data_IF_651026876379
#
_entry.id   IF_651026876379
#
_cell.length_a   1.000
_cell.length_b   1.000
_cell.length_c   1.000
_cell.angle_alpha   90.00
_cell.angle_beta   90.00
_cell.angle_gamma   90.00
#
_symmetry.space_group_name_H-M   'P 1'
#
loop_
_entity.id
_entity.type
_entity.pdbx_description
1 polymer ?
#
# COMPACT_ATOMS: atom_id res chain seq x y z
N UNK A 1 10.44 -22.28 -27.29
CA UNK A 1 9.32 -22.14 -26.50
C UNK A 1 9.25 -22.91 -24.79
N UNK A 2 9.98 -22.48 -23.85
CA UNK A 2 10.14 -23.23 -22.52
C UNK A 2 8.74 -22.81 -22.34
N UNK A 3 8.08 -24.17 -21.48
CA UNK A 3 7.21 -24.18 -20.68
C UNK A 3 7.75 -23.45 -19.36
N UNK A 4 7.52 -22.25 -19.52
CA UNK A 4 7.79 -21.80 -17.54
C UNK A 4 6.64 -22.69 -16.70
N UNK A 5 6.80 -23.18 -15.73
CA UNK A 5 6.39 -23.78 -15.12
C UNK A 5 5.40 -23.16 -14.27
N UNK A 6 3.98 -22.45 -14.97
CA UNK A 6 3.12 -21.44 -14.70
C UNK A 6 2.38 -22.48 -13.45
N UNK A 7 2.55 -21.65 -12.25
CA UNK A 7 2.00 -22.49 -10.68
C UNK A 7 0.58 -21.62 -11.20
N UNK A 8 -0.85 -22.50 -11.19
CA UNK A 8 -1.94 -21.93 -11.49
C UNK A 8 -2.60 -21.38 -10.61
N UNK A 9 -2.31 -21.73 -9.35
CA UNK A 9 -2.26 -21.29 -7.92
C UNK A 9 -1.78 -19.52 -8.30
N UNK A 10 -0.80 -19.07 -8.86
CA UNK A 10 0.40 -17.91 -8.78
C UNK A 10 -0.66 -17.07 -9.72
N UNK A 11 -1.30 -17.80 -10.71
CA UNK A 11 -2.12 -16.67 -11.79
C UNK A 11 -3.34 -16.45 -11.66
N UNK A 12 -4.09 -17.09 -10.50
CA UNK A 12 -5.27 -16.65 -9.62
C UNK A 12 -5.19 -15.78 -8.77
N UNK A 13 -4.05 -15.79 -8.06
CA UNK A 13 -3.44 -14.66 -7.03
C UNK A 13 -3.03 -13.69 -7.52
N UNK A 14 -2.48 -13.36 -9.14
CA UNK A 14 -2.02 -12.11 -9.67
C UNK A 14 -3.20 -11.62 -10.51
N UNK A 15 -4.45 -12.24 -10.90
CA UNK A 15 -5.91 -11.99 -11.45
C UNK A 15 -6.53 -11.05 -10.53
N UNK A 16 -6.85 -11.63 -8.93
CA UNK A 16 -7.20 -11.19 -7.58
C UNK A 16 -6.41 -9.81 -7.77
N UNK A 17 -5.42 -9.97 -7.24
CA UNK A 17 -4.49 -8.66 -7.30
C UNK A 17 -4.78 -7.73 -8.40
N UNK A 18 -4.66 -7.75 -9.10
CA UNK A 18 -4.78 -7.14 -10.38
C UNK A 18 -6.14 -6.63 -10.51
N UNK A 19 -7.15 -7.35 -10.09
CA UNK A 19 -8.64 -6.66 -9.72
C UNK A 19 -9.44 -5.54 -8.41
N UNK A 20 -8.20 -5.94 -7.32
CA UNK A 20 -8.52 -5.22 -6.77
C UNK A 20 -7.69 -3.84 -6.52
N UNK A 21 -6.49 -3.74 -6.94
CA UNK A 21 -5.07 -2.91 -7.20
C UNK A 21 -6.11 -1.78 -8.39
N UNK A 22 -7.05 -2.22 -9.66
CA UNK A 22 -7.61 -2.09 -10.70
C UNK A 22 -8.66 -1.26 -10.10
N UNK A 23 -9.40 -1.59 -9.00
CA UNK A 23 -11.00 -1.37 -8.81
C UNK A 23 -10.06 -0.43 -7.73
N UNK A 24 -9.52 -0.44 -7.02
CA UNK A 24 -8.77 0.55 -5.80
C UNK A 24 -8.64 1.92 -6.54
N UNK A 25 -7.57 1.99 -7.99
CA UNK A 25 -7.48 3.11 -8.36
C UNK A 25 -8.57 3.62 -8.95
N UNK A 26 -9.27 3.46 -9.81
CA UNK A 26 -10.31 3.50 -10.06
C UNK A 26 -11.85 4.07 -9.78
N UNK A 27 -11.90 3.42 -8.35
CA UNK A 27 -12.59 4.28 -7.56
C UNK A 27 -11.93 5.47 -6.36
N UNK A 28 -10.65 5.25 -6.32
CA UNK A 28 -9.89 6.44 -5.45
C UNK A 28 -9.98 7.59 -6.62
N UNK A 29 -10.12 7.43 -7.85
CA UNK A 29 -10.11 8.67 -8.78
C UNK A 29 -11.18 9.22 -8.92
N UNK A 30 -12.23 8.28 -9.26
CA UNK A 30 -13.68 9.43 -8.89
C UNK A 30 -14.16 9.72 -7.73
N UNK A 31 -13.75 9.08 -6.33
CA UNK A 31 -13.90 9.72 -5.60
C UNK A 31 -13.35 11.23 -5.37
N UNK A 32 -11.94 11.39 -6.15
CA UNK A 32 -11.18 12.60 -6.10
C UNK A 32 -11.81 13.68 -6.88
N UNK A 33 -11.91 13.02 -8.02
CA UNK A 33 -12.74 14.03 -8.62
C UNK A 33 -13.91 14.69 -8.58
N UNK A 34 -15.17 13.76 -7.88
CA UNK A 34 -16.22 14.21 -7.10
C UNK A 34 -15.86 15.24 -6.35
N UNK A 35 -14.85 15.13 -5.47
CA UNK A 35 -14.51 16.00 -4.16
C UNK A 35 -14.19 17.29 -4.96
N UNK A 36 -13.04 16.98 -5.98
CA UNK A 36 -13.29 18.16 -7.09
C UNK A 36 -14.06 19.20 -7.44
N UNK A 37 -15.28 18.24 -7.89
CA UNK A 37 -16.66 19.34 -9.04
C UNK A 37 -17.07 20.07 -7.40
N UNK A 38 -17.05 19.40 -6.22
CA UNK A 38 -17.84 19.92 -5.39
C UNK A 38 -17.35 21.16 -4.54
N UNK A 39 -15.74 21.29 -4.85
CA UNK A 39 -15.20 22.38 -4.59
C UNK A 39 -15.25 23.39 -5.50
N UNK A 40 -14.97 23.11 -6.87
CA UNK A 40 -15.21 23.70 -8.09
C UNK A 40 -16.74 24.57 -7.59
N UNK A 41 -17.77 23.91 -7.52
CA UNK A 41 -18.91 24.53 -7.80
C UNK A 41 -19.20 25.85 -6.57
N UNK A 42 -18.63 25.01 -5.33
CA UNK A 42 -18.53 26.05 -4.35
C UNK A 42 -18.32 27.52 -4.24
N UNK A 43 -17.17 26.86 -5.39
CA UNK A 43 -16.27 28.45 -5.45
C UNK A 43 -16.60 29.14 -6.84
N UNK A 44 -17.35 28.56 -7.54
CA UNK A 44 -18.22 29.23 -8.46
C UNK A 44 -19.47 30.14 -8.08
N UNK A 45 -20.62 29.16 -7.07
CA UNK A 45 -21.09 30.20 -6.06
C UNK A 45 -20.64 31.32 -5.49
N UNK A 46 -19.80 31.45 -4.71
CA UNK A 46 -19.23 32.61 -4.42
C UNK A 46 -18.78 33.72 -5.23
N UNK A 47 -18.42 33.17 -6.65
CA UNK A 47 -18.14 34.13 -7.21
C UNK A 47 -19.00 34.46 -7.84
N UNK A 48 -20.48 34.07 -8.59
CA UNK A 48 -21.36 34.58 -9.33
C UNK A 48 -22.18 34.96 -8.69
N UNK A 49 -22.12 34.94 -6.78
CA UNK A 49 -23.01 35.85 -6.08
C UNK A 49 -22.18 37.33 -5.92
N UNK A 50 -20.69 37.46 -6.26
CA UNK A 50 -20.24 38.81 -5.77
C UNK A 50 -20.59 39.08 -7.31
N UNK A 51 -20.35 38.62 -8.73
CA UNK A 51 -20.47 39.26 -9.67
C UNK A 51 -22.05 39.60 -9.97
N UNK A 52 -23.06 38.72 -9.78
CA UNK A 52 -24.37 39.61 -9.82
C UNK A 52 -24.98 40.67 -8.66
N UNK A 53 -23.88 41.19 -7.66
CA UNK A 53 -23.55 42.37 -6.33
C UNK A 53 -23.35 43.50 -6.88
N UNK A 54 -22.01 42.90 -8.18
CA UNK A 54 -21.22 44.07 -8.31
C UNK A 54 -21.95 44.75 -9.37
N UNK A 55 -21.76 44.09 -10.53
CA UNK A 55 -21.92 44.55 -11.56
C UNK A 55 -23.27 44.27 -12.45
N UNK A 56 -24.64 44.34 -11.80
CA UNK A 56 -26.33 44.47 -12.51
C UNK A 56 -26.29 45.07 -13.43
N UNK A 57 -25.67 46.46 -13.74
CA UNK A 57 -25.94 46.96 -14.69
C UNK A 57 -25.28 47.07 -16.26
N UNK A 58 -23.90 46.21 -15.81
CA UNK A 58 -23.00 45.72 -16.95
C UNK A 58 -23.14 44.63 -18.00
N UNK A 59 -24.38 43.92 -17.23
CA UNK A 59 -24.81 42.68 -18.04
C UNK A 59 -25.56 43.57 -18.94
N UNK A 60 -26.25 42.55 -20.15
CA UNK A 60 -27.41 42.54 -20.82
C UNK A 60 -28.68 41.65 -20.37
N UNK A 61 -29.64 41.74 -20.36
CA UNK A 61 -30.97 41.28 -19.36
C UNK A 61 -31.10 39.66 -19.61
N UNK A 62 -30.28 38.83 -20.92
CA UNK A 62 -29.75 37.82 -21.08
C UNK A 62 -28.86 37.22 -20.41
N UNK A 63 -27.97 38.11 -20.11
CA UNK A 63 -26.09 37.79 -19.20
C UNK A 63 -26.89 37.52 -17.77
N UNK A 64 -27.74 38.84 -17.63
CA UNK A 64 -28.20 38.99 -15.92
C UNK A 64 -28.79 37.42 -15.61
N UNK A 65 -29.88 36.99 -16.46
CA UNK A 65 -30.68 36.18 -16.67
C UNK A 65 -29.65 34.67 -15.94
N UNK A 66 -28.78 34.62 -17.11
CA UNK A 66 -27.75 33.55 -17.21
C UNK A 66 -27.42 33.53 -15.79
N UNK A 67 -26.63 34.34 -15.43
CA UNK A 67 -25.85 34.91 -14.05
C UNK A 67 -26.42 34.64 -13.12
N UNK A 68 -28.12 34.58 -13.00
CA UNK A 68 -28.96 34.28 -11.70
C UNK A 68 -28.89 32.84 -11.77
N UNK A 69 -28.88 32.05 -12.66
CA UNK A 69 -29.04 30.43 -12.82
C UNK A 69 -27.68 29.77 -12.71
N UNK A 70 -26.52 30.60 -13.03
CA UNK A 70 -25.29 29.83 -12.43
C UNK A 70 -25.48 30.15 -11.07
N UNK A 71 -25.40 31.24 -10.52
CA UNK A 71 -25.49 31.45 -8.87
C UNK A 71 -26.57 30.33 -8.26
N UNK A 72 -27.50 30.28 -8.68
CA UNK A 72 -28.54 29.06 -7.84
C UNK A 72 -28.47 27.46 -8.03
N UNK A 73 -28.03 27.25 -9.65
CA UNK A 73 -27.67 26.03 -9.53
C UNK A 73 -26.06 25.24 -9.44
N UNK A 74 -25.55 26.57 -9.33
CA UNK A 74 -23.95 25.60 -8.69
C UNK A 74 -24.22 25.06 -7.20
N UNK A 75 -24.64 26.09 -5.75
CA UNK A 75 -24.75 25.50 -4.70
C UNK A 75 -25.72 24.14 -4.86
N UNK A 76 -26.76 23.96 -5.82
CA UNK A 76 -27.65 22.56 -6.17
C UNK A 76 -27.01 21.68 -6.54
N UNK A 77 -26.13 21.72 -7.61
CA UNK A 77 -25.00 20.99 -7.82
C UNK A 77 -23.90 20.51 -7.05
N UNK A 78 -23.27 21.26 -5.85
CA UNK A 78 -22.64 20.88 -5.25
C UNK A 78 -22.87 20.03 -4.44
N UNK A 79 -24.67 20.34 -3.68
CA UNK A 79 -25.24 19.38 -2.63
C UNK A 79 -25.49 17.81 -3.30
N UNK A 80 -25.98 18.23 -4.88
CA UNK A 80 -26.71 17.23 -5.24
C UNK A 80 -25.24 16.08 -5.48
N UNK A 81 -23.56 16.23 -5.85
CA UNK A 81 -22.79 15.77 -6.25
C UNK A 81 -22.36 15.48 -4.86
N UNK A 82 -22.41 15.77 -3.18
CA UNK A 82 -21.70 15.80 -1.84
C UNK A 82 -22.71 14.54 -1.70
N UNK A 83 -23.98 14.77 -1.83
CA UNK A 83 -25.30 13.51 -1.42
C UNK A 83 -24.57 12.22 -2.50
N UNK A 84 -24.58 12.53 -3.82
CA UNK A 84 -24.31 11.48 -4.40
C UNK A 84 -22.78 10.93 -3.97
N UNK A 85 -21.55 11.40 -3.54
CA UNK A 85 -20.44 10.81 -2.58
C UNK A 85 -20.84 10.36 -1.68
N UNK A 86 -21.59 10.80 -0.95
CA UNK A 86 -21.40 10.58 0.50
C UNK A 86 -22.43 8.67 0.11
N UNK A 87 -23.65 8.65 -0.61
CA UNK A 87 -23.97 7.28 -1.18
C UNK A 87 -23.18 6.18 -1.60
N UNK A 88 -22.60 6.79 -2.57
CA UNK A 88 -21.90 5.59 -3.47
C UNK A 88 -20.23 5.55 -3.00
N UNK A 89 -19.94 6.27 -2.33
CA UNK A 89 -17.89 6.57 -1.81
C UNK A 89 -17.98 6.59 -0.58
N UNK A 90 -18.87 6.15 0.67
CA UNK A 90 -18.84 6.29 2.07
C UNK A 90 -18.40 5.13 2.54
N UNK A 91 -18.57 3.98 1.72
CA UNK A 91 -18.36 2.85 2.68
C UNK A 91 -16.78 2.32 2.47
N UNK A 92 -15.70 3.26 1.74
CA UNK A 92 -14.54 3.22 1.74
C UNK A 92 -13.79 1.95 0.83
N UNK A 93 -14.59 1.17 -0.15
CA UNK A 93 -14.59 0.82 -0.74
C UNK A 93 -13.33 0.51 -1.79
N UNK A 94 -12.59 1.93 -2.34
CA UNK A 94 -11.55 1.94 -2.75
C UNK A 94 -10.22 1.26 -1.78
N UNK A 95 -10.90 1.98 -0.62
CA UNK A 95 -9.13 1.54 0.49
C UNK A 95 -9.20 -0.37 1.20
N UNK A 96 -10.58 -0.66 0.79
CA UNK A 96 -10.96 -1.91 1.13
C UNK A 96 -10.30 -2.73 0.20
N UNK A 97 -10.43 -2.86 -1.24
CA UNK A 97 -10.04 -3.26 -2.45
C UNK A 97 -8.27 -2.75 -2.29
N UNK A 98 -7.78 -1.70 -1.89
CA UNK A 98 -6.31 -1.38 -1.67
C UNK A 98 -5.09 -2.31 -0.73
N UNK A 99 -6.29 -2.46 0.50
CA UNK A 99 -6.08 -3.56 1.78
C UNK A 99 -5.87 -4.91 0.68
N UNK A 100 -6.83 -5.47 0.15
CA UNK A 100 -7.11 -6.98 -0.83
C UNK A 100 -5.93 -7.13 -1.55
N UNK A 101 -5.44 -6.04 -2.21
CA UNK A 101 -4.54 -6.18 -3.50
C UNK A 101 -3.10 -6.17 -2.48
N UNK A 102 -3.06 -5.02 -1.86
CA UNK A 102 -1.19 -4.96 -1.09
C UNK A 102 -1.21 -6.88 0.09
N UNK A 103 -2.39 -6.96 0.25
CA UNK A 103 -2.17 -8.64 1.05
C UNK A 103 -1.94 -9.44 0.20
N UNK A 104 -2.61 -9.19 -0.75
CA UNK A 104 -2.38 -10.54 -1.89
C UNK A 104 -1.00 -10.93 -2.31
N UNK A 105 -0.68 -9.07 -2.71
CA UNK A 105 0.51 -9.15 -3.27
C UNK A 105 2.02 -9.67 -1.99
N UNK A 106 1.75 -9.31 -1.25
CA UNK A 106 2.74 -9.92 0.21
C UNK A 106 2.68 -11.09 -0.03
N UNK A 107 1.25 -11.97 0.09
CA UNK A 107 0.75 -13.35 0.36
C UNK A 107 1.39 -14.30 -1.20
N UNK A 108 1.53 -13.66 -2.49
CA UNK A 108 2.67 -14.02 -3.81
C UNK A 108 4.07 -13.74 -3.36
N UNK A 109 4.51 -12.77 -2.40
CA UNK A 109 6.05 -12.83 -2.59
C UNK A 109 6.55 -13.83 -1.47
N UNK A 110 5.62 -14.05 -0.50
CA UNK A 110 5.54 -15.07 0.39
C UNK A 110 5.70 -16.37 0.30
N UNK A 111 4.57 -17.22 -0.97
CA UNK A 111 4.76 -18.01 -1.54
C UNK A 111 5.67 -18.30 -2.85
N UNK A 112 6.64 -17.49 -2.99
CA UNK A 112 7.69 -17.04 -3.76
C UNK A 112 8.93 -17.22 -3.00
N UNK A 113 8.94 -16.91 -1.92
CA UNK A 113 10.38 -16.91 -1.40
C UNK A 113 10.16 -17.65 -0.34
N UNK A 114 9.48 -17.41 0.86
CA UNK A 114 9.69 -18.43 2.12
C UNK A 114 8.86 -19.85 2.01
N UNK A 115 7.90 -19.58 1.37
CA UNK A 115 7.65 -21.39 1.01
C UNK A 115 7.56 -21.64 0.15
N UNK A 116 8.81 -21.73 -0.60
CA UNK A 116 9.22 -22.38 -1.70
C UNK A 116 9.46 -24.16 -1.40
N UNK A 117 9.98 -23.85 -0.32
CA UNK A 117 10.06 -25.02 0.34
C UNK A 117 9.31 -26.24 0.78
N UNK A 118 8.24 -25.06 0.82
CA UNK A 118 7.07 -26.24 1.66
C UNK A 118 6.25 -26.94 1.00
N UNK A 119 6.05 -27.89 1.23
CA UNK A 119 5.04 -28.63 0.14
C UNK A 119 3.16 -28.17 0.06
N UNK A 120 3.10 -27.61 0.98
CA UNK A 120 1.51 -27.29 1.72
C UNK A 120 1.55 -25.76 0.88
N UNK A 121 2.60 -25.26 0.04
CA UNK A 121 2.49 -23.55 -0.04
C UNK A 121 1.14 -23.59 -1.35
N UNK A 122 0.97 -24.32 -2.20
CA UNK A 122 -0.08 -24.12 -3.08
C UNK A 122 -1.41 -23.96 -1.81
N UNK A 123 -1.92 -25.09 -1.07
CA UNK A 123 -3.05 -25.30 0.06
C UNK A 123 -3.14 -23.72 0.70
N UNK A 124 -1.90 -23.57 1.38
CA UNK A 124 -1.99 -21.94 2.36
C UNK A 124 -2.00 -21.07 1.44
N UNK A 125 -1.89 -20.57 0.27
CA UNK A 125 -1.97 -19.68 -0.50
C UNK A 125 -3.43 -19.49 -0.93
N UNK A 126 -4.16 -20.56 -1.74
CA UNK A 126 -5.40 -21.14 -1.66
C UNK A 126 -6.13 -20.61 -0.39
N UNK A 127 -5.74 -20.75 0.93
CA UNK A 127 -6.46 -20.76 2.01
C UNK A 127 -6.56 -19.14 2.16
N UNK A 128 -5.26 -18.65 2.44
CA UNK A 128 -5.23 -17.36 2.04
C UNK A 128 -6.25 -16.24 1.09
N UNK A 129 -5.67 -16.37 0.15
CA UNK A 129 -6.81 -15.50 -1.10
C UNK A 129 -8.44 -15.97 -0.82
N UNK A 130 -8.87 -17.52 -0.39
CA UNK A 130 -10.60 -17.17 0.08
C UNK A 130 -10.62 -16.45 1.57
N UNK A 131 -9.64 -16.04 2.48
CA UNK A 131 -9.81 -15.46 3.46
C UNK A 131 -9.96 -13.51 2.89
N UNK A 132 -8.85 -13.53 2.28
CA UNK A 132 -8.73 -12.14 1.72
C UNK A 132 -10.21 -11.64 0.78
N UNK A 133 -10.57 -12.71 0.33
CA UNK A 133 -11.92 -12.51 -0.71
C UNK A 133 -12.91 -11.83 0.00
N UNK A 134 -12.97 -12.80 1.54
CA UNK A 134 -14.03 -12.76 2.29
C UNK A 134 -13.97 -11.53 3.15
N UNK A 135 -13.00 -11.09 3.72
CA UNK A 135 -12.79 -9.90 4.11
C UNK A 135 -12.88 -8.87 3.68
N UNK A 136 -12.46 -8.62 1.80
CA UNK A 136 -12.97 -7.70 1.26
C UNK A 136 -14.37 -7.42 1.29
N UNK A 137 -15.14 -9.03 0.64
CA UNK A 137 -16.79 -8.69 0.61
C UNK A 137 -17.44 -8.57 1.80
N UNK A 138 -16.85 -8.70 3.10
CA UNK A 138 -17.44 -8.10 4.22
C UNK A 138 -17.21 -6.59 4.33
N UNK A 139 -15.73 -5.93 4.38
CA UNK A 139 -15.81 -4.82 4.10
C UNK A 139 -16.52 -3.90 3.49
N UNK A 140 -16.23 -4.46 1.96
CA UNK A 140 -17.77 -3.86 1.13
C UNK A 140 -19.36 -3.93 1.38
N UNK A 141 -19.49 -4.56 2.61
CA UNK A 141 -20.85 -4.35 3.07
C UNK A 141 -21.84 -5.54 2.21
N UNK A 142 -20.69 -6.69 1.62
CA UNK A 142 -21.51 -7.77 1.28
C UNK A 142 -21.60 -7.41 -0.36
N UNK A 143 -21.21 -6.26 -1.00
CA UNK A 143 -20.97 -6.00 -2.39
C UNK A 143 -20.00 -6.50 -2.90
N UNK A 144 -19.72 -7.32 -3.60
CA UNK A 144 -18.69 -7.36 -4.53
C UNK A 144 -18.75 -6.93 -6.27
N UNK A 145 -19.22 -5.59 -6.14
CA UNK A 145 -19.32 -4.69 -7.52
C UNK A 145 -18.20 -4.52 -8.09
N UNK A 146 -17.08 -5.00 -8.69
CA UNK A 146 -16.09 -5.27 -9.63
C UNK A 146 -15.80 -5.63 -10.77
N UNK A 147 -15.48 -4.86 -11.92
CA UNK A 147 -14.76 -5.51 -13.29
C UNK A 147 -14.17 -6.46 -13.12
N UNK A 148 -14.40 -7.25 -13.84
CA UNK A 148 -13.31 -8.23 -14.40
C UNK A 148 -11.56 -8.03 -14.89
N UNK A 149 -11.11 -8.16 -14.52
CA UNK A 149 -9.72 -7.43 -14.82
C UNK A 149 -9.31 -8.61 -16.16
N UNK A 150 -9.10 -7.94 -17.06
CA UNK A 150 -9.36 -8.68 -18.55
C UNK A 150 -7.40 -8.45 -19.15
N UNK A 151 -6.65 -7.63 -17.93
CA UNK A 151 -5.77 -7.34 -18.76
C UNK A 151 -4.59 -8.76 -18.45
N UNK A 152 -3.03 -8.41 -18.86
CA UNK A 152 -2.25 -9.51 -18.71
C UNK A 152 -1.93 -9.75 -17.47
N UNK A 153 -1.12 -10.70 -16.70
CA UNK A 153 -1.01 -10.71 -15.26
C UNK A 153 0.21 -11.84 -15.49
N UNK A 154 1.55 -10.72 -14.46
CA UNK A 154 1.51 -9.94 -14.06
C UNK A 154 0.92 -8.30 -14.47
N UNK A 155 0.22 -7.57 -13.52
CA UNK A 155 -0.56 -6.25 -14.29
C UNK A 155 1.08 -5.31 -14.42
N UNK A 156 1.14 -4.71 -15.33
CA UNK A 156 1.63 -3.65 -15.97
C UNK A 156 1.68 -1.87 -14.88
N UNK A 157 2.65 -0.98 -14.78
CA UNK A 157 4.11 -0.98 -14.76
C UNK A 157 5.37 -2.20 -13.64
N UNK A 158 4.23 -2.23 -12.87
CA UNK A 158 4.88 -2.91 -11.38
C UNK A 158 5.73 -3.87 -11.73
N UNK A 159 5.21 -4.69 -13.23
CA UNK A 159 6.03 -6.40 -13.61
C UNK A 159 6.15 -5.87 -14.83
N UNK A 160 6.82 -5.45 -15.57
CA UNK A 160 7.17 -4.98 -16.97
C UNK A 160 8.11 -6.21 -17.66
N UNK A 161 7.80 -6.98 -18.41
CA UNK A 161 8.72 -8.57 -18.78
C UNK A 161 9.31 -7.92 -20.61
N UNK A 162 9.28 -6.47 -20.71
CA UNK A 162 9.81 -5.83 -21.47
C UNK A 162 11.52 -5.24 -21.10
N UNK A 163 11.76 -5.99 -20.05
CA UNK A 163 13.12 -5.49 -19.35
C UNK A 163 13.59 -6.62 -19.17
N UNK A 164 14.99 -7.50 -19.58
CA UNK A 164 15.49 -8.56 -19.58
C UNK A 164 15.61 -8.51 -18.28
N UNK A 165 15.68 -7.86 -17.26
CA UNK A 165 15.85 -8.64 -15.72
C UNK A 165 14.78 -7.93 -14.35
N UNK A 166 13.80 -8.42 -15.24
CA UNK A 166 12.06 -8.27 -14.65
C UNK A 166 11.65 -9.42 -14.17
N UNK A 167 10.75 -8.97 -13.20
CA UNK A 167 10.10 -10.04 -12.29
C UNK A 167 9.08 -10.80 -13.47
N UNK A 168 9.13 -12.14 -13.45
CA UNK A 168 8.16 -12.74 -14.91
C UNK A 168 6.76 -12.89 -13.61
N UNK A 169 6.68 -13.03 -12.26
CA UNK A 169 6.01 -13.15 -11.84
C UNK A 169 5.59 -14.30 -10.70
N UNK A 170 5.94 -15.87 -12.03
CA UNK A 170 5.86 -17.01 -12.03
C UNK A 170 6.72 -18.06 -11.22
N UNK A 171 7.94 -17.43 -11.09
CA UNK A 171 8.72 -18.44 -10.36
C UNK A 171 9.63 -17.67 -9.49
N UNK A 172 9.98 -19.24 -8.31
CA UNK A 172 10.41 -18.79 -7.20
C UNK A 172 11.76 -17.99 -7.08
N UNK A 173 11.48 -16.91 -6.27
CA UNK A 173 12.63 -16.07 -5.95
C UNK A 173 14.33 -16.43 -5.30
N UNK A 174 15.03 -16.28 -5.44
CA UNK A 174 16.63 -16.22 -4.84
C UNK A 174 16.47 -14.37 -3.98
N UNK A 175 16.89 -14.64 -2.76
CA UNK A 175 17.47 -13.43 -2.29
C UNK A 175 17.58 -12.02 -2.81
N UNK A 176 18.92 -12.59 -3.71
CA UNK A 176 19.36 -11.18 -4.52
C UNK A 176 17.67 -11.19 -5.62
N UNK A 177 17.03 -12.02 -6.12
CA UNK A 177 16.22 -11.38 -7.11
C UNK A 177 15.07 -10.97 -6.39
N UNK A 178 14.55 -11.65 -5.23
CA UNK A 178 13.71 -10.67 -4.18
C UNK A 178 14.33 -9.31 -3.95
N UNK A 179 15.46 -9.44 -3.28
CA UNK A 179 15.89 -7.84 -3.33
C UNK A 179 16.02 -6.62 -4.44
N UNK A 180 16.16 -7.28 -5.58
CA UNK A 180 15.77 -6.18 -6.75
C UNK A 180 14.74 -5.64 -7.10
N UNK A 181 13.86 -7.11 -7.20
CA UNK A 181 12.66 -7.11 -7.93
C UNK A 181 11.60 -6.30 -7.09
N UNK A 182 11.38 -6.67 -5.35
CA UNK A 182 10.41 -6.48 -4.62
C UNK A 182 11.52 -5.10 -4.27
N UNK A 183 12.04 -5.22 -2.79
CA UNK A 183 13.01 -4.42 -2.25
C UNK A 183 13.04 -2.97 -2.79
N UNK A 184 13.77 -2.97 -3.31
CA UNK A 184 14.71 -2.07 -3.81
C UNK A 184 13.44 -1.13 -5.23
N UNK A 185 12.85 -1.43 -5.47
CA UNK A 185 12.00 -1.49 -6.34
C UNK A 185 10.76 -0.51 -5.33
N UNK A 186 10.35 -1.56 -4.57
CA UNK A 186 9.41 -0.48 -3.27
C UNK A 186 10.29 0.45 -2.55
N UNK A 187 11.15 0.33 -2.12
CA UNK A 187 12.22 1.54 -2.24
C UNK A 187 12.17 3.00 -2.49
N UNK A 188 12.89 2.78 -3.92
CA UNK A 188 12.40 3.67 -5.29
C UNK A 188 11.30 4.50 -5.33
N UNK A 189 10.30 3.56 -5.23
CA UNK A 189 9.21 4.20 -5.67
C UNK A 189 8.20 5.07 -4.40
N UNK A 190 8.53 4.57 -3.42
CA UNK A 190 8.44 4.71 -2.05
C UNK A 190 9.45 6.29 -1.83
N UNK A 191 10.25 6.65 -2.10
CA UNK A 191 11.35 7.85 -2.15
C UNK A 191 11.11 8.70 -3.56
N UNK A 192 10.49 8.24 -4.41
CA UNK A 192 9.62 8.97 -5.38
C UNK A 192 8.00 9.72 -4.87
N UNK A 193 7.46 8.60 -4.44
CA UNK A 193 6.14 9.01 -4.04
C UNK A 193 6.41 10.26 -2.80
N UNK A 194 6.61 9.97 -1.91
CA UNK A 194 7.68 10.93 -0.82
C UNK A 194 8.01 12.54 -1.11
N UNK A 195 8.60 12.57 -2.86
CA UNK A 195 9.10 13.79 -2.81
C UNK A 195 8.01 14.33 -3.67
N UNK A 196 6.98 13.80 -4.55
CA UNK A 196 5.77 14.41 -4.88
C UNK A 196 4.79 15.18 -4.27
N UNK A 197 4.81 13.89 -3.17
CA UNK A 197 3.17 14.40 -1.71
C UNK A 197 3.80 15.43 -1.36
N UNK A 198 5.36 15.77 -0.84
CA UNK A 198 6.13 16.66 -0.27
C UNK A 198 6.11 18.07 -1.02
N UNK A 199 6.19 18.04 -2.34
CA UNK A 199 6.05 19.03 -3.09
C UNK A 199 5.03 19.80 -3.49
N UNK A 200 3.79 18.69 -3.52
CA UNK A 200 2.24 18.80 -3.29
C UNK A 200 1.55 19.66 -2.29
N UNK A 201 2.30 19.05 -1.04
CA UNK A 201 1.81 19.50 0.25
C UNK A 201 2.52 21.39 0.33
N UNK A 202 3.75 21.48 0.15
CA UNK A 202 4.24 22.72 -0.14
C UNK A 202 3.56 23.49 -1.00
N UNK A 203 3.31 23.17 -1.80
CA UNK A 203 2.72 24.02 -3.04
C UNK A 203 0.93 24.30 -2.52
N UNK A 204 0.38 23.26 -1.81
CA UNK A 204 -0.73 23.66 -1.36
C UNK A 204 -0.89 24.51 0.24
N UNK A 205 0.35 24.91 0.19
CA UNK A 205 0.70 25.57 1.95
C UNK A 205 0.74 27.28 1.38
N UNK A 206 1.76 27.34 0.23
CA UNK A 206 2.16 28.21 -0.15
C UNK A 206 0.47 29.30 -1.05
N UNK A 207 0.02 28.18 -1.73
CA UNK A 207 -1.31 28.84 -2.32
C UNK A 207 -2.23 29.20 -1.08
N UNK A 208 -2.60 28.47 0.13
CA UNK A 208 -3.68 28.22 1.34
C UNK A 208 -2.78 30.39 1.75
N UNK A 209 -1.96 30.44 1.74
CA UNK A 209 -1.16 31.34 2.43
C UNK A 209 -1.15 32.66 1.35
N UNK A 210 -1.31 32.22 -0.16
CA UNK A 210 -1.24 33.42 -1.10
C UNK A 210 -2.63 33.78 -1.15
N UNK A 211 -4.10 32.81 -0.78
CA UNK A 211 -5.30 32.96 -1.00
C UNK A 211 -5.53 34.04 -0.08
N UNK A 212 -5.19 34.10 0.99
CA UNK A 212 -5.05 34.88 2.39
C UNK A 212 -4.55 36.01 2.51
N UNK A 213 -3.77 36.28 1.77
CA UNK A 213 -3.02 37.67 1.79
C UNK A 213 -3.66 38.44 0.67
N UNK A 214 -4.06 37.67 -0.50
CA UNK A 214 -4.57 38.62 -1.31
C UNK A 214 -6.18 38.75 -0.79
N UNK A 215 -6.71 38.28 0.31
CA UNK A 215 -7.86 38.48 0.63
C UNK A 215 -7.63 39.54 2.03
N UNK A 216 -6.63 39.77 2.52
CA UNK A 216 -6.11 41.09 3.33
C UNK A 216 -5.88 42.02 2.86
N UNK A 217 -4.89 42.01 1.66
CA UNK A 217 -4.90 43.12 0.54
C UNK A 217 -6.10 43.92 0.31
N UNK A 218 -7.33 42.88 -0.62
CA UNK A 218 -8.48 43.15 -1.13
C UNK A 218 -9.18 43.95 0.31
N UNK A 219 -8.96 43.74 0.96
CA UNK A 219 -9.69 44.18 2.48
C UNK A 219 -9.26 45.91 2.71
N UNK A 220 -7.71 45.56 2.31
CA UNK A 220 -7.15 46.95 2.58
C UNK A 220 -7.13 48.16 1.84
N UNK A 221 -7.51 47.88 0.55
CA UNK A 221 -8.04 48.74 -0.92
C UNK A 221 -9.48 49.25 -0.42
N UNK A 222 -10.22 48.02 0.04
CA UNK A 222 -11.74 49.24 0.52
C UNK A 222 -12.38 48.97 -1.10
N UNK A 223 -13.43 49.68 -0.58
CA UNK A 223 -14.72 49.92 -1.96
C UNK A 223 -15.30 48.64 -2.61
N UNK A 224 -15.16 48.55 -3.79
CA UNK A 224 -15.95 47.55 -4.51
C UNK A 224 -14.91 46.11 -3.97
N UNK A 225 -13.39 46.45 -4.13
CA UNK A 225 -12.04 45.34 -3.51
C UNK A 225 -13.06 44.14 -2.14
N UNK A 226 -14.14 44.65 -1.56
CA UNK A 226 -13.84 44.14 0.03
C UNK A 226 -14.96 43.31 -0.61
N UNK A 227 -15.86 43.23 -1.35
CA UNK A 227 -16.67 41.76 -1.92
C UNK A 227 -15.66 40.79 -2.64
N UNK A 228 -15.09 40.62 -2.86
CA UNK A 228 -14.02 40.02 -3.37
C UNK A 228 -12.95 39.36 -2.23
N UNK A 229 -12.64 39.49 -1.29
CA UNK A 229 -12.41 38.81 -0.20
C UNK A 229 -13.44 37.64 0.58
N UNK A 230 -14.78 38.19 -0.24
CA UNK A 230 -15.32 36.48 0.30
C UNK A 230 -14.66 35.41 -0.62
N UNK A 231 -14.40 35.60 -2.02
CA UNK A 231 -13.79 34.67 -3.12
C UNK A 231 -12.54 34.26 -2.19
N UNK A 232 -11.72 35.34 -1.84
CA UNK A 232 -9.94 34.86 -1.37
C UNK A 232 -10.52 33.74 -0.10
N UNK A 233 -11.25 34.35 1.10
CA UNK A 233 -11.89 33.50 1.92
C UNK A 233 -12.15 32.02 1.57
N UNK A 234 -13.47 31.87 0.89
CA UNK A 234 -13.53 30.73 -0.32
C UNK A 234 -12.58 29.90 -0.59
N UNK A 235 -11.79 30.33 -1.49
CA UNK A 235 -10.52 29.57 -2.08
C UNK A 235 -9.91 29.10 -1.22
N UNK A 236 -9.29 30.04 0.07
CA UNK A 236 -8.65 29.40 1.42
C UNK A 236 -9.25 28.32 2.12
N UNK A 237 -10.41 28.42 2.68
CA UNK A 237 -11.28 27.27 3.13
C UNK A 237 -11.46 26.05 2.19
N UNK A 238 -11.63 26.18 1.05
CA UNK A 238 -11.33 24.94 -0.16
C UNK A 238 -10.08 24.34 -0.08
N UNK A 239 -9.27 25.04 -0.16
CA UNK A 239 -7.52 24.49 -0.05
C UNK A 239 -7.78 24.14 1.47
N UNK A 240 -7.93 24.67 2.34
CA UNK A 240 -8.10 23.91 3.91
C UNK A 240 -8.34 22.55 3.75
N UNK A 241 -9.92 22.88 3.25
CA UNK A 241 -10.19 20.86 3.22
C UNK A 241 -10.08 20.21 1.78
N UNK A 242 -9.35 20.82 0.84
CA UNK A 242 -8.16 19.64 0.36
C UNK A 242 -6.87 19.46 0.79
N UNK A 243 -6.75 19.90 1.66
CA UNK A 243 -5.34 19.79 2.59
C UNK A 243 -5.77 18.30 3.19
N UNK A 244 -6.49 18.74 4.05
CA UNK A 244 -7.55 17.78 5.02
C UNK A 244 -7.60 16.59 4.34
N UNK A 245 -8.94 16.57 3.35
CA UNK A 245 -8.76 15.47 2.69
C UNK A 245 -7.72 14.60 2.19
N UNK A 246 -6.60 15.46 2.14
CA UNK A 246 -5.28 14.51 1.66
C UNK A 246 -4.31 14.10 2.54
N UNK A 247 -4.47 14.58 3.59
CA UNK A 247 -4.24 14.31 5.03
C UNK A 247 -2.46 14.03 4.85
N UNK A 248 -2.14 15.08 4.08
CA UNK A 248 -0.46 14.86 3.46
C UNK A 248 0.58 15.05 4.35
N UNK A 249 0.21 16.05 5.61
CA UNK A 249 1.35 15.42 6.59
C UNK A 249 1.75 14.15 6.95
N UNK A 250 0.47 13.72 7.38
CA UNK A 250 0.38 11.91 7.92
C UNK A 250 1.27 10.97 7.19
N UNK A 251 1.00 11.12 5.66
CA UNK A 251 1.35 10.68 4.55
C UNK A 251 2.98 11.18 4.06
N UNK A 252 3.18 12.10 4.34
CA UNK A 252 4.52 12.17 4.24
C UNK A 252 5.41 11.42 5.38
N UNK A 253 5.08 11.74 6.77
CA UNK A 253 5.68 10.92 7.60
C UNK A 253 5.90 9.40 7.76
N UNK A 254 4.51 8.99 6.71
CA UNK A 254 4.46 7.35 6.81
C UNK A 254 5.31 7.23 5.93
N UNK A 255 5.31 8.17 4.77
CA UNK A 255 6.76 7.72 3.74
C UNK A 255 8.08 7.34 4.08
N UNK A 256 8.02 8.38 4.76
CA UNK A 256 9.09 8.31 5.55
C UNK A 256 10.31 7.48 6.05
N UNK A 257 8.76 7.27 7.46
CA UNK A 257 9.15 5.74 7.97
C UNK A 257 9.42 4.71 7.32
N UNK A 258 8.41 4.20 5.97
CA UNK A 258 9.14 3.02 5.37
C UNK A 258 10.10 3.21 4.90
N UNK A 259 10.83 4.01 4.22
CA UNK A 259 12.05 4.20 3.48
C UNK A 259 13.30 4.29 4.58
N UNK A 260 12.46 4.68 5.91
CA UNK A 260 14.00 4.70 6.76
C UNK A 260 13.96 3.06 7.12
N UNK A 261 12.85 2.44 7.72
CA UNK A 261 13.35 0.60 7.49
C UNK A 261 13.38 0.03 6.00
N UNK A 262 13.20 0.42 4.99
CA UNK A 262 13.62 -0.23 3.94
C UNK A 262 15.14 -0.50 4.02
N UNK A 263 15.21 0.97 3.80
CA UNK A 263 17.00 1.46 3.83
C UNK A 263 17.79 0.52 4.60
N UNK A 264 16.92 0.71 5.96
CA UNK A 264 17.66 -0.22 6.99
C UNK A 264 18.23 -1.57 6.48
N UNK A 265 17.02 -2.18 5.87
CA UNK A 265 16.98 -3.72 5.23
C UNK A 265 17.95 -4.00 4.04
N UNK A 266 17.16 -2.93 3.34
CA UNK A 266 18.35 -2.99 1.84
C UNK A 266 20.41 -2.64 2.39
N UNK A 267 20.50 -1.87 3.52
CA UNK A 267 21.63 -1.55 3.59
C UNK A 267 21.98 -2.83 4.21
N UNK A 268 21.72 -3.25 4.79
CA UNK A 268 21.88 -4.96 5.71
C UNK A 268 22.19 -5.86 4.34
N UNK A 269 21.11 -6.09 4.17
CA UNK A 269 21.59 -7.11 2.78
C UNK A 269 22.80 -6.52 1.79
N UNK A 270 22.97 -5.31 1.47
CA UNK A 270 24.35 -5.12 0.95
C UNK A 270 25.34 -5.23 0.96
N UNK A 271 25.39 -4.99 2.69
CA UNK A 271 26.50 -5.47 3.24
C UNK A 271 26.98 -7.11 3.71
N UNK A 272 26.10 -7.96 3.40
CA UNK A 272 26.35 -9.07 3.30
C UNK A 272 27.26 -9.58 2.29
N UNK A 273 28.41 -10.57 2.91
CA UNK A 273 29.09 -10.86 1.68
C UNK A 273 28.61 -12.31 1.01
N UNK A 274 28.84 -12.94 -0.02
CA UNK A 274 28.07 -13.95 -0.72
C UNK A 274 27.82 -15.19 0.33
N UNK A 275 28.75 -15.45 1.06
CA UNK A 275 29.09 -16.55 1.89
C UNK A 275 27.97 -16.17 3.60
N UNK A 276 27.87 -14.97 3.87
CA UNK A 276 27.35 -14.95 4.24
C UNK A 276 25.79 -14.59 3.89
N UNK A 277 25.13 -14.50 3.21
CA UNK A 277 23.78 -14.61 2.28
C UNK A 277 22.97 -16.43 2.57
N UNK A 278 22.71 -16.35 3.91
CA UNK A 278 21.90 -17.46 4.21
C UNK A 278 20.52 -17.72 3.57
N UNK A 279 20.01 -18.84 3.78
CA UNK A 279 18.58 -18.79 3.96
C UNK A 279 17.86 -18.22 4.71
N UNK A 280 18.36 -18.13 5.99
CA UNK A 280 17.79 -17.43 7.33
C UNK A 280 17.78 -15.67 7.08
N UNK A 281 19.00 -15.25 6.58
CA UNK A 281 19.31 -13.86 6.33
C UNK A 281 18.09 -13.36 5.17
N UNK A 282 18.06 -14.41 4.00
CA UNK A 282 16.97 -14.16 3.02
C UNK A 282 15.93 -13.92 3.66
N UNK A 283 15.03 -14.91 4.33
CA UNK A 283 14.03 -15.15 5.05
C UNK A 283 13.83 -14.10 6.46
N UNK A 284 14.54 -13.34 6.65
CA UNK A 284 14.82 -12.04 7.56
C UNK A 284 13.94 -10.94 7.00
N UNK A 285 15.01 -10.50 5.91
CA UNK A 285 14.90 -10.08 4.96
C UNK A 285 13.38 -9.51 4.77
N UNK A 286 12.95 -10.87 3.48
CA UNK A 286 11.65 -10.95 3.34
C UNK A 286 10.65 -10.40 4.18
N UNK A 287 10.20 -11.54 5.57
CA UNK A 287 9.80 -11.33 6.28
C UNK A 287 9.43 -9.48 6.66
N UNK A 288 10.58 -8.87 7.52
CA UNK A 288 10.82 -7.73 7.57
C UNK A 288 10.19 -6.55 6.79
N UNK A 289 10.67 -6.85 5.63
CA UNK A 289 10.08 -5.79 4.14
C UNK A 289 8.86 -5.50 4.27
N UNK A 290 8.34 -7.12 4.18
CA UNK A 290 6.66 -7.20 4.08
C UNK A 290 5.96 -6.86 4.77
N UNK A 291 6.79 -7.47 6.17
CA UNK A 291 5.72 -6.69 7.46
C UNK A 291 5.89 -5.02 7.45
N UNK A 292 6.81 -4.42 6.78
CA UNK A 292 6.80 -2.85 6.92
C UNK A 292 5.89 -2.25 5.86
N UNK A 293 5.72 -3.10 4.59
CA UNK A 293 4.84 -2.82 3.85
C UNK A 293 3.51 -2.93 4.09
N UNK A 294 3.44 -4.13 4.63
CA UNK A 294 1.84 -4.30 5.34
C UNK A 294 1.27 -3.38 6.15
N UNK A 295 2.40 -3.04 7.24
CA UNK A 295 2.12 -2.34 8.54
C UNK A 295 1.52 -0.84 8.12
N UNK A 296 2.16 -0.55 6.99
CA UNK A 296 1.85 0.94 6.42
C UNK A 296 0.91 1.42 5.57
N UNK A 297 0.57 -0.06 4.74
CA UNK A 297 -0.63 0.13 4.10
C UNK A 297 -1.99 -0.27 5.27
N UNK A 298 -1.61 -0.79 6.44
CA UNK A 298 -2.73 -0.45 7.45
C UNK A 298 -3.10 1.14 8.02
N UNK A 299 -1.73 1.82 8.20
CA UNK A 299 -1.19 2.43 8.98
C UNK A 299 -2.38 3.75 7.98
N UNK A 300 -2.52 3.69 6.44
CA UNK A 300 -3.04 4.90 5.44
C UNK A 300 -4.01 4.11 5.38
N UNK A 301 -4.86 3.12 5.43
CA UNK A 301 -6.09 3.17 5.61
C UNK A 301 -6.31 3.48 6.79
N UNK A 302 -6.65 3.42 7.99
CA UNK A 302 -7.11 4.09 9.24
C UNK A 302 -7.03 5.40 8.82
N UNK A 303 -5.94 6.00 8.70
CA UNK A 303 -5.56 7.53 8.64
C UNK A 303 -6.76 7.83 7.83
N UNK A 304 -6.58 7.35 6.87
CA UNK A 304 -7.64 7.58 5.67
C UNK A 304 -9.30 7.97 6.06
N UNK A 305 -9.45 6.74 6.83
CA UNK A 305 -10.77 6.26 7.49
C UNK A 305 -11.37 7.24 8.78
N UNK A 306 -10.13 8.23 9.74
CA UNK A 306 -9.83 8.78 10.86
C UNK A 306 -10.77 10.23 9.72
N UNK A 307 -9.74 10.41 8.65
CA UNK A 307 -10.47 11.68 8.03
C UNK A 307 -11.90 11.56 7.24
N UNK A 308 -12.29 10.38 7.36
CA UNK A 308 -13.39 10.28 6.63
C UNK A 308 -14.87 10.06 8.06
N UNK A 309 -14.17 9.75 8.77
CA UNK A 309 -15.17 9.63 10.37
C UNK A 309 -15.66 10.91 11.03
N UNK A 310 -14.59 11.86 10.84
CA UNK A 310 -14.72 13.62 11.13
C UNK A 310 -16.19 13.97 9.87
N UNK A 311 -16.07 13.11 9.40
CA UNK A 311 -17.23 13.84 7.84
C UNK A 311 -18.51 13.34 8.49
N UNK A 312 -19.49 12.64 9.78
CA UNK A 312 -20.15 11.83 9.72
C UNK A 312 -20.58 10.59 9.20
N UNK A 313 -19.26 9.47 9.47
CA UNK A 313 -19.26 8.45 9.25
C UNK A 313 -18.74 7.30 9.69
N UNK A 314 -19.62 7.29 11.24
CA UNK A 314 -19.30 6.27 12.32
C UNK A 314 -19.36 4.73 11.82
N UNK A 315 -19.97 4.43 11.49
CA UNK A 315 -20.94 2.69 11.44
C UNK A 315 -19.75 2.09 10.51
N UNK A 316 -19.17 3.11 9.27
CA UNK A 316 -18.48 2.33 8.21
C UNK A 316 -16.81 2.29 8.88
N UNK A 317 -16.60 3.13 9.51
CA UNK A 317 -15.10 2.89 9.94
C UNK A 317 -15.03 1.81 11.48
N UNK A 318 -16.15 1.47 11.75
CA UNK A 318 -15.90 -0.29 12.40
C UNK A 318 -15.76 -1.39 11.49
N UNK A 319 -16.64 -1.08 10.44
CA UNK A 319 -16.43 -2.43 9.73
C UNK A 319 -14.90 -2.80 8.86
N UNK A 320 -14.56 -1.58 8.31
CA UNK A 320 -13.14 -1.68 8.16
C UNK A 320 -12.10 -1.57 9.38
N UNK A 321 -12.01 -0.89 10.34
CA UNK A 321 -11.49 -1.45 11.74
C UNK A 321 -11.32 -3.11 11.87
N UNK A 322 -12.47 -3.33 11.47
CA UNK A 322 -12.84 -5.23 11.87
C UNK A 322 -11.74 -5.79 10.60
N UNK A 323 -12.05 -5.57 9.40
CA UNK A 323 -11.16 -5.81 8.74
C UNK A 323 -10.10 -5.84 8.55
N UNK A 324 -9.70 -4.70 8.75
CA UNK A 324 -8.05 -4.56 9.61
C UNK A 324 -7.54 -5.68 11.10
N UNK A 325 -8.33 -5.44 11.43
CA UNK A 325 -8.02 -6.07 13.01
C UNK A 325 -8.26 -7.62 12.48
N UNK A 326 -9.33 -8.08 11.47
CA UNK A 326 -8.93 -9.25 11.18
C UNK A 326 -8.00 -10.10 10.42
N UNK A 327 -7.31 -9.25 9.14
CA UNK A 327 -6.14 -9.06 8.80
C UNK A 327 -4.73 -9.04 9.45
N UNK A 328 -4.88 -8.26 10.51
CA UNK A 328 -3.59 -8.28 11.70
C UNK A 328 -3.71 -9.29 12.53
N UNK A 329 -4.84 -9.93 12.79
CA UNK A 329 -4.82 -11.55 13.49
C UNK A 329 -4.74 -12.25 12.85
N UNK A 330 -4.62 -12.31 11.41
CA UNK A 330 -4.25 -13.43 10.83
C UNK A 330 -2.77 -13.08 10.49
N UNK A 331 -2.41 -12.06 10.42
CA UNK A 331 -0.72 -11.66 10.38
C UNK A 331 -0.13 -12.46 11.50
N UNK A 332 -0.69 -12.18 12.68
CA UNK A 332 0.31 -12.77 14.05
C UNK A 332 -0.43 -14.20 14.22
N UNK A 333 -1.06 -14.73 13.68
CA UNK A 333 -1.09 -16.01 13.84
C UNK A 333 -0.29 -16.77 12.31
N UNK A 334 -0.08 -16.43 11.36
CA UNK A 334 0.87 -16.41 10.43
C UNK A 334 2.41 -16.65 10.96
N UNK A 335 2.51 -15.00 12.03
CA UNK A 335 3.69 -14.96 12.58
C UNK A 335 3.89 -16.27 13.50
N UNK A 336 3.17 -16.71 14.37
CA UNK A 336 3.55 -18.32 15.10
C UNK A 336 3.87 -19.59 14.40
N UNK A 337 2.83 -19.63 13.28
CA UNK A 337 3.38 -20.68 12.39
C UNK A 337 4.73 -20.55 11.92
N UNK A 338 5.41 -19.56 11.37
CA UNK A 338 6.39 -18.96 11.07
C UNK A 338 7.66 -19.61 11.44
N UNK A 339 7.13 -18.78 13.20
CA UNK A 339 8.26 -19.45 14.21
C UNK A 339 8.78 -20.32 14.64
N UNK A 340 7.51 -21.54 13.96
CA UNK A 340 7.21 -22.31 14.58
C UNK A 340 7.84 -23.62 13.47
N UNK A 341 7.30 -22.43 12.33
CA UNK A 341 7.74 -23.45 11.06
C UNK A 341 9.40 -23.65 11.19
N UNK A 342 10.29 -22.29 11.52
CA UNK A 342 11.37 -22.05 11.79
C UNK A 342 12.36 -22.88 12.89
N UNK A 343 11.69 -22.82 14.08
CA UNK A 343 11.66 -23.33 14.67
C UNK A 343 12.43 -25.00 14.57
N UNK A 344 11.09 -25.43 14.00
CA UNK A 344 11.30 -27.22 13.42
C UNK A 344 12.62 -27.18 12.58
N UNK A 345 12.83 -26.29 12.10
CA UNK A 345 13.86 -26.48 10.92
C UNK A 345 14.87 -26.43 11.18
N UNK A 346 15.07 -25.59 12.10
CA UNK A 346 16.30 -25.35 13.05
C UNK A 346 16.94 -26.59 13.99
N UNK A 347 15.77 -27.19 14.36
CA UNK A 347 15.61 -27.93 15.32
C UNK A 347 16.17 -29.13 14.47
N UNK A 348 15.10 -29.66 13.33
CA UNK A 348 15.73 -30.46 12.34
C UNK A 348 17.18 -30.49 12.00
N UNK A 349 17.64 -29.23 11.44
CA UNK A 349 19.30 -29.36 11.64
C UNK A 349 20.03 -29.35 12.30
N UNK A 350 19.41 -28.97 13.50
CA UNK A 350 20.67 -29.52 14.93
C UNK A 350 20.42 -30.78 15.15
N UNK A 351 19.56 -31.89 15.29
CA UNK A 351 19.59 -33.26 15.40
C UNK A 351 20.13 -33.87 14.23
N UNK A 352 19.87 -33.19 13.24
CA UNK A 352 21.05 -34.03 12.03
C UNK A 352 22.37 -33.68 11.48
N UNK A 353 22.94 -32.01 12.51
CA UNK A 353 24.17 -31.91 13.18
C UNK A 353 24.62 -32.66 14.00
N UNK A 354 23.66 -33.03 15.12
CA UNK A 354 23.98 -33.99 16.05
C UNK A 354 24.36 -35.29 15.61
N UNK A 355 23.54 -35.92 15.06
CA UNK A 355 23.61 -37.06 14.43
C UNK A 355 24.91 -37.49 13.59
N UNK A 356 25.17 -36.47 13.05
CA UNK A 356 25.96 -36.13 12.01
C UNK A 356 27.85 -36.29 12.84
N UNK A 357 27.50 -35.72 13.68
CA UNK A 357 28.76 -35.15 14.82
C UNK A 357 28.81 -36.47 15.42
N UNK A 358 28.31 -37.33 16.33
CA UNK A 358 28.24 -38.68 16.57
C UNK A 358 28.76 -39.58 15.69
N UNK A 359 28.23 -39.84 14.59
CA UNK A 359 28.93 -40.89 13.47
C UNK A 359 30.13 -40.67 13.40
N UNK A 360 30.74 -39.35 13.30
CA UNK A 360 31.97 -38.87 13.00
C UNK A 360 32.42 -39.21 14.21
N UNK A 361 31.93 -38.82 15.36
CA UNK A 361 32.92 -39.03 16.51
C UNK A 361 32.87 -40.87 17.01
N UNK A 362 32.08 -41.41 16.38
CA UNK A 362 32.15 -42.80 16.27
C UNK A 362 32.94 -43.51 15.38
N UNK A 363 33.01 -42.90 14.20
CA UNK A 363 34.06 -43.87 13.37
C UNK A 363 35.36 -42.84 13.69
N UNK A 364 36.07 -41.97 14.35
CA UNK A 364 36.95 -41.70 14.61
C UNK A 364 37.60 -42.44 15.60
N UNK A 365 36.60 -42.63 16.67
CA UNK A 365 37.08 -43.57 17.72
C UNK A 365 37.21 -45.02 17.53
N UNK A 366 36.22 -45.72 16.14
CA UNK A 366 36.77 -47.10 15.80
C UNK A 366 38.13 -46.90 15.14
N UNK A 367 38.31 -45.78 14.14
CA UNK A 367 39.41 -45.88 13.56
C UNK A 367 40.98 -46.05 14.69
N UNK A 368 40.88 -45.13 15.71
CA UNK A 368 41.83 -44.56 16.84
C UNK A 368 41.74 -45.91 17.54
N UNK A 369 40.37 -46.77 17.55
CA UNK A 369 40.67 -47.80 18.61
C UNK A 369 41.11 -49.10 17.71
N UNK A 370 40.79 -49.39 16.39
CA UNK A 370 41.48 -50.43 15.33
C UNK A 370 43.18 -49.87 15.32
N UNK A 371 43.46 -48.92 14.95
CA UNK A 371 44.71 -48.20 15.20
C UNK A 371 45.95 -48.56 16.42
N UNK A 372 45.41 -48.41 17.52
CA UNK A 372 46.07 -48.63 18.98
C UNK A 372 45.84 -50.37 19.33
N UNK A 373 44.87 -50.99 18.17
CA UNK A 373 44.95 -52.21 18.08
C UNK A 373 45.81 -53.14 17.13
N UNK A 374 46.84 -52.38 16.04
CA UNK A 374 47.15 -52.31 15.08
C UNK A 374 48.56 -52.99 15.92
N UNK A 375 49.06 -54.15 15.08
CA UNK A 375 50.24 -55.38 15.72
C UNK A 375 51.49 -54.00 15.89
N UNK A 376 51.53 -52.78 15.20
CA UNK A 376 52.82 -52.11 14.58
C UNK A 376 53.03 -51.22 15.98
N UNK A 377 52.12 -50.67 16.61
CA UNK A 377 51.58 -49.98 18.37
C UNK A 377 51.69 -50.86 19.32
N UNK A 378 51.32 -52.07 19.32
CA UNK A 378 51.60 -53.33 20.12
C UNK A 378 53.70 -53.67 20.57
N UNK A 379 53.85 -53.65 19.38
CA UNK A 379 55.00 -53.92 19.06
C UNK A 379 56.28 -52.63 19.46
N UNK A 380 55.85 -51.61 19.51
CA UNK A 380 55.98 -50.66 20.25
C UNK A 380 55.83 -50.18 21.63
N UNK A 381 54.79 -50.85 22.33
CA UNK A 381 54.39 -50.63 23.40
C UNK A 381 55.02 -51.74 24.72
N UNK A 382 55.59 -52.68 24.02
CA UNK A 382 56.60 -53.84 24.55
C UNK A 382 58.02 -54.08 24.34
#
# INVERSE_FOLDING_TARGET
MENLNHSPILEVAWRKFAQYDATSVKRTAAYTRLRQWIAIFGLLATLFAILTTIYPESFSEIGEFILKILLISSPIIASLLAAFANKFFATGDWLISRAGAEETLKDIYMYRTILQKNPKRREWLEKNLTKIQRSVYRGMNGELVMETYKGEVPPLPRFNPKYPNSDSGFHDLSGDEYFSFRLENELNWHIKKVNQKQSERTRLQLLILGSGAAGAILAALGGPFTLWVALAASLTTTLLGWQELKNLDLVVRNYSKVIMELTIISDHWKNLEAEERTDTEFYKMVKSAEEILWSRNVEYIKAMQEALQESNLDEEARLINRVIEEQRDADRRLKQSFEDSIVDTLTEKLDEGHETLSETFEEALNNLAEEASSEIVQAELA
#
